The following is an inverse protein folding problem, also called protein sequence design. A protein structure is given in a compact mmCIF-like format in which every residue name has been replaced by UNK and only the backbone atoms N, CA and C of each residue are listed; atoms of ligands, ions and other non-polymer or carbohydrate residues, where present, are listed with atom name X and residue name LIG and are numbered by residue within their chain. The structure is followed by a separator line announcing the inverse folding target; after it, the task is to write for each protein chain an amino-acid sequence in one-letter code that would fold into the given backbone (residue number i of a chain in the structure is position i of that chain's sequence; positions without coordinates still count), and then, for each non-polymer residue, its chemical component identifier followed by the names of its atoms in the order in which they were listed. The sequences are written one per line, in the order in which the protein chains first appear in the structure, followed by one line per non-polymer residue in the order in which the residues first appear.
data_IF_411214464763
#
_entry.id   IF_411214464763
#
_cell.length_a   1.000
_cell.length_b   1.000
_cell.length_c   1.000
_cell.angle_alpha   90.00
_cell.angle_beta   90.00
_cell.angle_gamma   90.00
#
_symmetry.space_group_name_H-M   'P 1'
#
loop_
_entity.id
_entity.type
_entity.pdbx_description
1 polymer ?
#
# COMPACT_ATOMS: atom_id res chain seq x y z
N UNK A 1 22.40 -17.09 -3.77
CA UNK A 1 21.82 -16.46 -4.68
C UNK A 1 19.92 -17.07 -4.09
N UNK A 2 18.79 -16.33 -4.25
CA UNK A 2 17.60 -16.84 -3.48
C UNK A 2 17.47 -17.01 -4.91
N UNK A 3 16.83 -18.28 -4.40
CA UNK A 3 16.42 -19.15 -6.01
C UNK A 3 14.99 -18.16 -6.52
N UNK A 4 15.02 -17.95 -7.76
CA UNK A 4 13.60 -17.09 -8.38
C UNK A 4 13.00 -18.40 -8.64
N UNK A 5 11.59 -17.86 -8.21
CA UNK A 5 10.52 -18.99 -9.06
C UNK A 5 10.41 -18.87 -10.56
N UNK A 6 10.03 -19.42 -11.22
CA UNK A 6 9.32 -19.25 -13.07
C UNK A 6 8.58 -17.98 -13.05
N UNK A 7 7.57 -18.00 -12.15
CA UNK A 7 7.00 -16.70 -11.99
C UNK A 7 7.45 -15.20 -11.97
N UNK A 8 8.61 -15.09 -11.03
CA UNK A 8 9.31 -14.25 -10.90
C UNK A 8 10.12 -13.71 -12.46
N UNK A 9 10.41 -14.61 -13.26
CA UNK A 9 11.32 -14.26 -14.77
C UNK A 9 10.46 -14.30 -16.04
N UNK A 10 8.86 -14.72 -15.94
CA UNK A 10 8.21 -14.55 -17.12
C UNK A 10 8.51 -13.54 -18.11
N UNK A 11 8.06 -13.15 -19.21
CA UNK A 11 7.85 -11.91 -19.56
C UNK A 11 6.80 -11.26 -19.23
N UNK A 12 6.72 -10.23 -19.77
CA UNK A 12 5.41 -9.18 -19.44
C UNK A 12 4.28 -9.54 -19.92
N UNK A 13 4.25 -10.13 -21.14
CA UNK A 13 3.34 -10.72 -22.06
C UNK A 13 2.82 -11.96 -21.31
N UNK A 14 3.30 -12.50 -20.66
CA UNK A 14 3.07 -14.22 -20.07
C UNK A 14 2.45 -13.94 -18.91
N UNK A 15 2.93 -12.65 -18.46
CA UNK A 15 2.18 -12.25 -16.82
C UNK A 15 1.09 -11.68 -16.97
N UNK A 16 0.57 -10.88 -17.74
CA UNK A 16 -0.71 -10.33 -18.37
C UNK A 16 -1.54 -11.21 -18.50
N UNK A 17 -1.04 -12.67 -19.37
CA UNK A 17 -2.10 -13.83 -19.63
C UNK A 17 -2.47 -13.94 -18.33
N UNK A 18 -1.30 -14.98 -17.93
CA UNK A 18 -1.77 -15.52 -16.39
C UNK A 18 -2.77 -14.79 -15.06
N UNK A 19 -2.43 -13.26 -15.71
CA UNK A 19 -3.18 -12.72 -14.33
C UNK A 19 -4.94 -12.23 -14.72
N UNK A 20 -4.92 -12.15 -16.05
CA UNK A 20 -5.93 -12.04 -16.15
C UNK A 20 -6.85 -13.56 -16.58
N UNK A 21 -5.98 -14.94 -16.84
CA UNK A 21 -6.86 -16.10 -16.56
C UNK A 21 -7.15 -16.06 -14.95
N UNK A 22 -6.23 -15.72 -14.05
CA UNK A 22 -6.55 -15.82 -12.94
C UNK A 22 -7.48 -14.68 -12.41
N UNK A 23 -7.99 -13.28 -12.72
CA UNK A 23 -8.72 -12.46 -12.67
C UNK A 23 -10.15 -12.53 -13.25
N UNK A 24 -10.27 -12.86 -14.39
CA UNK A 24 -11.67 -12.93 -15.26
C UNK A 24 -12.71 -14.49 -14.18
N UNK A 25 -12.12 -15.09 -13.38
CA UNK A 25 -13.30 -16.07 -12.56
C UNK A 25 -13.38 -15.21 -11.29
N UNK A 26 -13.03 -14.42 -10.84
CA UNK A 26 -12.90 -13.57 -10.16
C UNK A 26 -13.78 -12.51 -10.03
N UNK A 27 -13.63 -12.09 -11.11
CA UNK A 27 -14.57 -10.91 -11.57
C UNK A 27 -16.13 -11.44 -12.32
N UNK A 28 -16.35 -12.71 -12.37
CA UNK A 28 -17.39 -13.35 -12.87
C UNK A 28 -18.20 -13.91 -11.57
N UNK A 29 -17.44 -14.48 -10.53
CA UNK A 29 -17.84 -14.62 -9.25
C UNK A 29 -18.30 -13.60 -8.36
N UNK A 30 -17.62 -12.21 -8.54
CA UNK A 30 -17.62 -11.13 -7.66
C UNK A 30 -19.66 -10.25 -8.15
N UNK A 31 -19.41 -10.56 -9.70
CA UNK A 31 -20.75 -9.76 -10.68
C UNK A 31 -21.54 -10.36 -10.06
N UNK A 32 -22.00 -11.70 -10.07
CA UNK A 32 -22.24 -12.87 -9.39
C UNK A 32 -23.08 -12.64 -8.08
N UNK A 33 -22.61 -12.73 -7.33
CA UNK A 33 -22.83 -12.40 -6.05
C UNK A 33 -22.92 -10.97 -5.28
N UNK A 34 -22.69 -10.20 -6.36
CA UNK A 34 -22.73 -9.20 -5.86
C UNK A 34 -23.67 -7.87 -6.86
N UNK A 35 -24.94 -8.81 -6.90
CA UNK A 35 -25.86 -8.16 -7.88
C UNK A 35 -25.45 -7.17 -9.19
N UNK A 36 -23.98 -7.46 -9.90
CA UNK A 36 -23.96 -6.73 -11.15
C UNK A 36 -23.24 -5.25 -10.31
N UNK A 37 -22.59 -5.97 -9.49
CA UNK A 37 -21.65 -4.32 -8.72
C UNK A 37 -20.35 -4.33 -9.66
N UNK A 38 -20.00 -4.77 -10.43
CA UNK A 38 -18.61 -4.75 -11.07
C UNK A 38 -19.30 -4.96 -12.86
N UNK A 39 -20.19 -4.11 -13.33
CA UNK A 39 -21.51 -4.37 -14.80
C UNK A 39 -20.26 -4.21 -15.80
N UNK A 40 -19.35 -3.68 -15.64
CA UNK A 40 -18.37 -4.13 -16.85
C UNK A 40 -17.06 -4.71 -17.06
N UNK A 41 -17.29 -5.59 -16.04
CA UNK A 41 -16.13 -6.65 -15.85
C UNK A 41 -16.09 -7.87 -16.99
N UNK A 42 -17.08 -7.99 -17.79
CA UNK A 42 -17.40 -9.04 -19.26
C UNK A 42 -17.07 -8.39 -20.10
N UNK A 43 -16.22 -6.50 -20.24
CA UNK A 43 -15.48 -5.98 -21.17
C UNK A 43 -13.99 -5.87 -20.92
N UNK A 44 -13.72 -6.48 -20.16
CA UNK A 44 -11.93 -6.66 -19.65
C UNK A 44 -11.65 -7.84 -20.23
N UNK A 45 -10.89 -6.95 -21.16
CA UNK A 45 -10.02 -7.95 -22.52
C UNK A 45 -8.42 -8.09 -22.30
N UNK A 46 -7.92 -7.05 -21.55
CA UNK A 46 -6.17 -6.46 -20.98
C UNK A 46 -6.46 -6.00 -19.12
N UNK A 47 -5.06 -6.27 -18.65
CA UNK A 47 -5.47 -5.33 -17.88
C UNK A 47 -5.21 -4.11 -17.48
N UNK A 48 -4.90 -3.23 -18.68
CA UNK A 48 -5.22 -1.90 -19.01
C UNK A 48 -6.82 -1.48 -18.96
N UNK A 49 -7.76 -2.70 -19.09
CA UNK A 49 -9.27 -2.51 -19.11
C UNK A 49 -9.50 -2.38 -17.56
N UNK A 50 -9.05 -2.68 -16.86
CA UNK A 50 -9.36 -2.13 -15.38
C UNK A 50 -10.16 -1.24 -14.97
N UNK A 51 -9.26 -0.14 -15.45
CA UNK A 51 -9.55 1.44 -15.05
C UNK A 51 -10.85 1.45 -15.78
N UNK A 52 -11.46 1.01 -16.11
CA UNK A 52 -13.24 0.83 -16.41
C UNK A 52 -13.90 0.72 -15.51
N UNK A 53 -13.03 -0.52 -14.67
CA UNK A 53 -14.18 -0.55 -12.95
C UNK A 53 -14.09 0.56 -12.00
N UNK A 54 -15.13 0.69 -11.40
CA UNK A 54 -14.94 1.37 -9.89
C UNK A 54 -13.26 1.10 -9.34
N UNK A 55 -13.08 1.99 -8.84
CA UNK A 55 -12.19 2.09 -7.56
C UNK A 55 -12.95 1.57 -5.75
N UNK A 56 -12.71 0.89 -5.51
CA UNK A 56 -13.45 0.51 -4.23
C UNK A 56 -12.25 1.14 -2.99
N UNK A 57 -12.70 1.86 -2.22
CA UNK A 57 -12.05 2.55 -1.25
C UNK A 57 -12.14 2.15 -0.24
N UNK A 58 -11.33 2.11 1.05
CA UNK A 58 -10.90 1.92 2.06
C UNK A 58 -12.69 1.94 2.85
N UNK A 59 -13.22 3.82 2.97
CA UNK A 59 -14.46 4.37 3.11
C UNK A 59 -15.58 3.07 2.97
N UNK A 60 -15.82 2.64 1.58
CA UNK A 60 -16.42 2.03 0.58
C UNK A 60 -16.83 0.99 1.49
N UNK A 61 -15.43 0.14 1.50
CA UNK A 61 -15.50 -1.35 2.25
C UNK A 61 -15.89 -1.29 3.28
N UNK A 62 -16.11 -0.42 4.97
CA UNK A 62 -16.16 -0.03 5.79
C UNK A 62 -17.52 0.19 5.76
N UNK A 63 -18.25 0.85 4.95
CA UNK A 63 -19.46 0.64 5.02
C UNK A 63 -20.55 -0.39 4.63
N UNK A 64 -19.92 -0.98 3.27
CA UNK A 64 -20.46 -2.49 2.92
C UNK A 64 -20.15 -3.27 4.54
N UNK A 65 -19.05 -3.28 4.86
CA UNK A 65 -19.35 -4.34 6.15
C UNK A 65 -20.48 -3.86 6.76
N UNK A 66 -20.43 -2.74 7.65
CA UNK A 66 -21.47 -2.57 8.00
C UNK A 66 -23.07 -2.73 8.12
N UNK A 67 -22.89 -2.90 6.60
CA UNK A 67 -24.61 -3.27 6.62
C UNK A 67 -24.57 -4.65 5.68
N UNK A 68 -23.69 -5.69 5.57
CA UNK A 68 -23.18 -7.04 5.16
C UNK A 68 -22.34 -7.41 5.88
N UNK A 69 -22.34 -7.33 7.66
CA UNK A 69 -20.80 -7.94 8.18
C UNK A 69 -20.63 -9.24 7.87
N UNK A 70 -19.53 -10.32 7.74
CA UNK A 70 -18.35 -9.12 8.34
C UNK A 70 -17.91 -8.95 7.22
N UNK A 71 -17.93 -9.36 5.74
CA UNK A 71 -17.00 -8.75 4.33
C UNK A 71 -17.53 -8.00 3.82
N UNK A 72 -18.45 -7.14 3.78
CA UNK A 72 -19.38 -6.13 3.05
C UNK A 72 -20.32 -7.04 1.98
N UNK A 73 -20.20 -8.68 1.91
CA UNK A 73 -20.86 -9.13 0.63
C UNK A 73 -19.93 -9.63 0.03
N UNK A 74 -18.46 -9.09 -0.09
CA UNK A 74 -17.55 -9.78 -0.72
C UNK A 74 -17.47 -11.43 -0.82
N UNK A 75 -17.21 -11.96 -1.64
CA UNK A 75 -17.44 -12.96 -1.96
C UNK A 75 -16.03 -14.16 -0.76
N UNK A 76 -16.36 -15.15 -0.16
CA UNK A 76 -15.19 -15.59 0.80
C UNK A 76 -15.54 -16.88 0.53
N UNK A 77 -14.28 -17.11 0.72
CA UNK A 77 -13.80 -19.06 0.75
C UNK A 77 -12.32 -19.42 1.48
N UNK A 78 -12.62 -20.57 2.60
CA UNK A 78 -10.83 -20.88 2.86
C UNK A 78 -11.05 -20.14 3.78
N UNK A 79 -11.92 -19.13 4.50
CA UNK A 79 -11.57 -18.18 6.03
C UNK A 79 -11.75 -19.28 7.00
N UNK A 80 -10.24 -19.05 7.92
CA UNK A 80 -9.99 -19.41 9.37
C UNK A 80 -9.40 -18.90 9.75
N UNK A 81 -9.30 -17.43 10.08
CA UNK A 81 -9.51 -16.51 10.95
C UNK A 81 -9.67 -15.27 10.78
N UNK A 82 -10.40 -14.28 11.32
CA UNK A 82 -10.76 -12.63 11.62
C UNK A 82 -10.07 -12.03 12.64
N UNK A 83 -9.81 -10.86 11.71
CA UNK A 83 -9.23 -9.83 12.02
C UNK A 83 -9.77 -8.61 11.63
N UNK A 84 -9.44 -7.85 12.58
CA UNK A 84 -9.79 -6.12 12.41
C UNK A 84 -9.00 -5.11 12.43
N UNK A 85 -8.67 -4.47 11.58
CA UNK A 85 -7.80 -3.05 11.31
C UNK A 85 -8.39 -1.62 11.64
N UNK A 86 -8.35 -0.71 12.46
CA UNK A 86 -8.89 0.16 12.55
C UNK A 86 -9.20 0.82 11.51
N UNK A 87 -10.41 1.15 12.08
CA UNK A 87 -12.23 2.18 10.98
C UNK A 87 -13.31 1.28 11.91
N UNK A 88 -13.98 0.50 12.36
CA UNK A 88 -13.14 -0.84 12.04
C UNK A 88 -13.31 -1.37 10.68
N UNK A 89 -11.84 -1.87 9.87
CA UNK A 89 -12.11 -2.74 8.95
C UNK A 89 -11.63 -4.35 9.43
N UNK A 90 -12.96 -5.47 9.17
CA UNK A 90 -12.83 -6.85 8.97
C UNK A 90 -12.11 -7.46 7.87
N UNK A 91 -11.05 -8.10 8.23
CA UNK A 91 -10.45 -8.73 7.11
C UNK A 91 -10.24 -10.14 7.63
N UNK A 92 -10.56 -11.37 6.51
CA UNK A 92 -10.64 -12.85 6.39
C UNK A 92 -8.93 -13.01 6.64
N UNK A 93 -8.61 -14.15 7.13
CA UNK A 93 -7.52 -15.06 6.83
C UNK A 93 -7.35 -16.52 6.78
N UNK A 94 -6.46 -16.95 5.34
CA UNK A 94 -7.08 -18.62 5.25
C UNK A 94 -5.62 -19.44 6.03
N UNK A 95 -5.56 -20.62 6.01
CA UNK A 95 -4.69 -21.40 6.54
C UNK A 95 -4.18 -21.90 5.38
N UNK A 96 -4.02 -22.20 4.11
CA UNK A 96 -2.94 -22.30 3.27
C UNK A 96 -1.83 -21.37 3.12
N UNK A 97 -0.30 -22.13 2.96
CA UNK A 97 0.74 -21.53 3.27
C UNK A 97 0.62 -20.68 2.24
N UNK A 98 1.22 -19.80 3.03
CA UNK A 98 1.70 -18.51 2.01
C UNK A 98 0.42 -17.44 1.60
N UNK A 99 -0.76 -17.64 2.50
CA UNK A 99 -2.12 -17.27 1.81
C UNK A 99 -2.08 -15.49 1.90
N UNK A 100 -0.98 -14.79 2.42
CA UNK A 100 -0.94 -13.35 1.42
C UNK A 100 0.63 -13.24 1.16
N UNK A 101 0.66 -13.99 0.87
CA UNK A 101 2.12 -13.88 -0.41
C UNK A 101 3.51 -13.25 -0.03
N UNK A 102 3.50 -13.36 1.32
CA UNK A 102 5.07 -12.57 2.05
C UNK A 102 6.32 -13.40 1.98
N UNK A 103 5.95 -14.64 1.07
CA UNK A 103 7.13 -15.46 1.24
C UNK A 103 8.19 -15.39 0.01
N UNK A 104 7.78 -14.60 -0.74
CA UNK A 104 8.66 -14.40 -2.06
C UNK A 104 9.58 -13.59 -1.48
N UNK A 105 8.95 -11.95 -0.88
CA UNK A 105 9.84 -11.38 -0.04
C UNK A 105 11.07 -12.10 1.25
N UNK A 106 10.27 -12.75 2.05
CA UNK A 106 11.44 -13.73 3.13
C UNK A 106 12.38 -14.55 2.30
N UNK A 107 12.43 -14.88 1.28
CA UNK A 107 13.37 -15.45 0.03
C UNK A 107 14.16 -14.50 -0.36
N UNK A 108 13.51 -13.46 -0.66
CA UNK A 108 14.17 -12.57 -1.45
C UNK A 108 15.07 -11.75 -0.22
N UNK A 109 15.12 -11.47 0.88
CA UNK A 109 15.51 -11.30 2.02
C UNK A 109 16.56 -12.42 2.79
N UNK A 110 16.85 -13.43 1.80
CA UNK A 110 17.52 -15.01 2.22
C UNK A 110 16.90 -15.41 3.61
N UNK A 111 15.90 -15.14 3.31
CA UNK A 111 15.19 -15.89 4.91
C UNK A 111 14.70 -17.48 4.22
N UNK A 112 14.97 -18.38 5.07
CA UNK A 112 14.28 -19.77 4.44
C UNK A 112 14.78 -21.02 5.57
N UNK A 113 14.74 -21.87 4.92
CA UNK A 113 15.18 -23.18 5.69
C UNK A 113 16.09 -22.98 6.56
N UNK A 114 16.41 -23.47 7.59
CA UNK A 114 17.44 -23.41 8.86
C UNK A 114 17.27 -22.08 9.95
N UNK A 115 16.47 -20.67 9.17
CA UNK A 115 16.34 -19.64 9.88
C UNK A 115 15.03 -19.80 11.05
N UNK A 116 15.56 -18.60 12.44
CA UNK A 116 14.28 -18.74 13.53
C UNK A 116 14.23 -17.31 12.94
N UNK A 117 13.24 -17.10 13.20
CA UNK A 117 12.68 -15.57 12.67
C UNK A 117 11.93 -15.38 14.17
N UNK A 118 12.44 -14.17 14.83
CA UNK A 118 11.63 -13.06 15.42
C UNK A 118 10.76 -12.58 14.89
N UNK A 119 9.46 -13.33 14.91
CA UNK A 119 8.27 -12.00 14.61
C UNK A 119 7.50 -11.09 15.61
N UNK A 120 8.02 -9.74 15.62
CA UNK A 120 7.82 -9.14 16.60
C UNK A 120 5.88 -8.17 15.75
N UNK A 121 5.38 -8.99 14.80
CA UNK A 121 4.07 -7.94 14.39
C UNK A 121 3.45 -8.14 15.65
N UNK A 122 1.96 -7.65 15.53
CA UNK A 122 1.19 -7.99 16.50
C UNK A 122 0.24 -9.16 15.87
N UNK A 123 -0.10 -10.20 16.83
CA UNK A 123 -0.69 -11.54 16.54
C UNK A 123 -2.37 -11.27 17.33
N UNK A 124 -2.66 -9.86 17.53
CA UNK A 124 -3.88 -9.30 18.06
C UNK A 124 -4.63 -8.44 17.11
N UNK A 125 -5.87 -9.04 16.82
CA UNK A 125 -7.05 -7.62 16.03
C UNK A 125 -6.29 -7.78 14.61
N UNK A 126 -4.97 -7.21 14.16
CA UNK A 126 -4.52 -7.05 13.39
C UNK A 126 -3.60 -8.53 12.38
N UNK A 127 -3.83 -8.56 10.95
CA UNK A 127 -3.14 -9.89 10.65
C UNK A 127 -1.53 -9.51 10.74
N UNK A 128 -1.20 -8.81 10.55
CA UNK A 128 -0.03 -8.89 10.56
C UNK A 128 1.17 -10.07 11.27
N UNK A 129 0.77 -10.25 12.42
CA UNK A 129 2.10 -11.17 13.40
C UNK A 129 1.36 -12.59 11.88
N UNK A 130 0.40 -12.91 11.86
CA UNK A 130 -0.49 -14.23 10.82
C UNK A 130 0.52 -14.27 9.91
N UNK A 131 0.67 -12.71 9.01
CA UNK A 131 1.01 -12.63 7.58
C UNK A 131 2.79 -13.50 7.84
N UNK A 132 3.16 -12.66 8.78
CA UNK A 132 4.85 -13.28 8.02
C UNK A 132 4.72 -15.09 9.20
N UNK A 133 4.17 -15.16 10.15
CA UNK A 133 4.27 -16.70 10.38
C UNK A 133 3.98 -17.32 8.92
N UNK A 134 2.11 -17.31 8.28
CA UNK A 134 2.39 -18.00 7.38
C UNK A 134 3.37 -18.06 6.13
N UNK A 135 3.77 -16.42 5.84
CA UNK A 135 4.91 -16.63 5.28
C UNK A 135 6.41 -17.28 5.30
N UNK A 136 7.18 -17.40 6.91
CA UNK A 136 7.76 -17.92 7.22
C UNK A 136 7.78 -19.46 7.53
N UNK A 137 6.79 -20.03 7.39
CA UNK A 137 6.23 -21.38 7.05
C UNK A 137 6.40 -22.11 6.33
N UNK A 138 5.90 -21.13 5.00
CA UNK A 138 6.14 -21.47 3.29
C UNK A 138 7.46 -21.60 2.69
N UNK A 139 8.43 -20.76 3.71
CA UNK A 139 10.09 -20.81 3.41
C UNK A 139 10.81 -21.73 4.35
N UNK A 140 9.82 -22.50 4.74
CA UNK A 140 10.69 -23.63 6.07
C UNK A 140 11.42 -23.16 6.93
N UNK A 141 11.09 -21.88 7.45
CA UNK A 141 11.70 -21.20 8.32
C UNK A 141 10.86 -21.03 9.74
N UNK A 142 11.43 -21.45 10.71
CA UNK A 142 10.88 -21.49 12.34
C UNK A 142 10.06 -19.86 12.56
N UNK A 143 9.41 -19.80 13.70
CA UNK A 143 8.82 -18.53 14.26
C UNK A 143 8.77 -18.44 15.68
N UNK A 144 9.51 -17.78 16.11
CA UNK A 144 9.18 -17.30 17.45
C UNK A 144 8.44 -15.57 17.33
N UNK A 145 6.64 -16.39 18.17
CA UNK A 145 5.92 -15.55 18.09
C UNK A 145 6.32 -14.39 19.26
N UNK A 146 6.85 -13.37 18.77
CA UNK A 146 7.34 -12.85 19.91
C UNK A 146 6.02 -11.41 20.18
N UNK A 147 5.82 -10.74 19.07
CA UNK A 147 4.59 -9.76 19.17
C UNK A 147 5.63 -8.46 19.85
N UNK A 148 4.78 -7.67 19.72
CA UNK A 148 5.03 -6.02 20.41
C UNK A 148 5.05 -6.26 21.92
N UNK A 149 6.03 -4.91 22.29
CA UNK A 149 6.53 -5.34 23.83
C UNK A 149 7.50 -6.14 24.32
N UNK A 150 7.82 -6.26 25.67
CA UNK A 150 8.59 -7.42 26.22
C UNK A 150 10.01 -6.97 25.72
N UNK A 151 10.10 -6.03 25.42
CA UNK A 151 11.82 -6.04 24.69
C UNK A 151 12.82 -6.71 25.75
N UNK A 152 13.11 -6.41 26.61
CA UNK A 152 14.01 -7.51 27.77
C UNK A 152 13.78 -9.08 27.54
N UNK A 153 12.86 -9.11 27.78
CA UNK A 153 12.62 -10.63 27.19
C UNK A 153 12.67 -11.04 26.04
N UNK A 154 12.30 -10.31 25.20
CA UNK A 154 12.73 -10.71 23.40
C UNK A 154 14.02 -10.84 22.97
N UNK A 155 14.96 -9.96 24.02
CA UNK A 155 16.27 -10.10 24.03
C UNK A 155 17.21 -11.55 23.93
N UNK A 156 16.53 -11.73 25.71
CA UNK A 156 17.13 -12.91 26.00
C UNK A 156 16.43 -14.16 25.40
N UNK A 157 15.31 -14.00 25.10
CA UNK A 157 15.06 -15.03 24.25
C UNK A 157 15.07 -15.38 22.64
N UNK A 158 15.79 -14.21 21.69
CA UNK A 158 17.02 -14.22 20.46
C UNK A 158 17.48 -15.00 20.62
N UNK A 159 18.30 -15.03 22.08
CA UNK A 159 19.65 -15.46 22.33
C UNK A 159 19.69 -16.87 22.67
N UNK A 160 18.59 -17.59 23.66
CA UNK A 160 18.69 -19.11 23.84
C UNK A 160 17.52 -19.84 22.88
N UNK A 161 16.86 -19.18 21.68
CA UNK A 161 16.11 -19.82 20.67
C UNK A 161 16.99 -19.88 19.32
N UNK A 162 18.44 -19.15 19.06
CA UNK A 162 19.01 -18.52 18.37
C UNK A 162 18.60 -18.18 16.68
N UNK A 163 18.02 -16.93 17.66
CA UNK A 163 17.19 -15.96 16.26
C UNK A 163 17.75 -15.88 15.23
N UNK A 164 17.44 -15.76 14.00
CA UNK A 164 18.72 -15.88 12.95
C UNK A 164 18.09 -14.45 11.95
N UNK A 165 17.31 -14.07 11.85
CA UNK A 165 16.37 -13.45 11.12
C UNK A 165 14.96 -12.25 12.21
N UNK A 166 15.00 -11.23 12.22
CA UNK A 166 13.73 -10.61 12.90
C UNK A 166 12.72 -10.02 11.21
N UNK A 167 11.51 -10.40 11.85
CA UNK A 167 10.34 -9.49 11.01
C UNK A 167 9.48 -8.61 12.07
N UNK A 168 9.30 -7.27 11.73
CA UNK A 168 8.65 -6.63 12.25
C UNK A 168 8.88 -5.22 11.77
N UNK A 169 8.33 -4.08 12.12
CA UNK A 169 8.27 -2.71 11.72
C UNK A 169 10.22 -2.39 12.27
N UNK A 170 10.71 -0.87 11.18
CA UNK A 170 11.90 -0.87 11.31
C UNK A 170 12.51 -0.40 13.05
N UNK A 171 11.66 0.51 13.22
CA UNK A 171 12.10 1.27 14.44
C UNK A 171 12.02 0.04 15.46
N UNK A 172 11.40 -0.77 15.65
CA UNK A 172 11.22 -1.83 17.21
C UNK A 172 12.42 -2.48 17.09
N UNK A 173 12.78 -3.39 15.45
CA UNK A 173 14.57 -3.55 15.50
C UNK A 173 15.75 -2.74 16.06
N UNK A 174 15.30 -1.33 15.90
CA UNK A 174 16.13 -0.35 16.54
C UNK A 174 16.27 -0.75 18.12
N UNK A 175 15.18 -0.68 18.83
CA UNK A 175 14.98 -0.43 20.16
C UNK A 175 15.37 -1.80 20.80
N UNK A 176 15.12 -3.21 19.74
CA UNK A 176 15.82 -4.28 20.59
C UNK A 176 16.88 -4.17 20.79
N UNK A 177 17.61 -4.27 19.38
CA UNK A 177 19.44 -3.68 19.52
C UNK A 177 19.82 -2.60 20.24
N UNK A 178 19.13 -1.67 21.20
CA UNK A 178 19.19 -0.57 21.45
C UNK A 178 19.25 -0.98 23.21
N UNK A 179 18.32 -2.43 23.35
CA UNK A 179 18.13 -2.61 24.62
C UNK A 179 19.07 -3.90 24.98
N UNK A 180 19.18 -4.56 23.89
CA UNK A 180 20.93 -5.56 23.84
C UNK A 180 22.06 -5.12 24.35
N UNK A 181 22.36 -3.87 23.33
CA UNK A 181 23.63 -3.14 24.32
C UNK A 181 23.30 -2.46 25.65
N UNK A 182 22.65 -2.08 26.32
CA UNK A 182 21.77 -2.12 27.51
C UNK A 182 22.53 -2.99 28.65
N UNK A 183 21.80 -4.46 28.23
CA UNK A 183 21.90 -5.02 28.90
C UNK A 183 23.58 -6.04 28.43
N UNK A 184 24.47 -5.67 28.14
CA UNK A 184 25.42 -6.32 27.40
C UNK A 184 25.43 -7.25 26.58
N UNK A 185 24.45 -7.94 25.63
CA UNK A 185 23.95 -8.92 24.96
C UNK A 185 24.53 -8.75 23.65
N UNK A 186 25.03 -9.38 23.14
CA UNK A 186 25.42 -9.02 21.78
C UNK A 186 24.31 -10.40 20.93
N UNK A 187 23.43 -9.64 19.70
CA UNK A 187 22.71 -10.40 18.60
C UNK A 187 23.29 -10.00 17.88
N UNK A 188 24.48 -10.81 17.39
CA UNK A 188 25.32 -10.82 16.56
C UNK A 188 25.02 -11.84 15.42
N UNK A 189 24.23 -12.52 15.91
CA UNK A 189 23.81 -14.33 14.76
C UNK A 189 22.41 -13.91 14.18
N UNK A 190 21.53 -12.43 14.63
CA UNK A 190 20.99 -11.85 13.46
C UNK A 190 20.84 -11.69 12.48
N UNK A 191 21.27 -12.02 11.32
CA UNK A 191 22.37 -10.99 10.03
C UNK A 191 20.70 -11.08 9.36
N UNK A 192 19.80 -10.78 9.21
CA UNK A 192 18.50 -10.92 7.99
C UNK A 192 17.57 -9.96 8.79
N UNK A 193 16.88 -8.90 8.23
CA UNK A 193 15.29 -8.17 8.71
C UNK A 193 14.42 -8.22 7.85
N UNK A 194 13.24 -8.68 7.61
CA UNK A 194 12.56 -8.34 6.70
C UNK A 194 11.18 -7.50 7.15
N UNK A 195 11.45 -5.88 7.38
CA UNK A 195 10.72 -5.11 7.83
C UNK A 195 9.68 -4.57 7.04
N UNK A 196 7.73 -3.90 7.45
CA UNK A 196 6.98 -3.31 7.25
C UNK A 196 6.33 -2.66 8.12
N UNK A 197 5.58 -2.03 7.44
CA UNK A 197 4.67 -1.26 8.63
C UNK A 197 4.80 0.28 9.09
N UNK A 198 6.08 0.46 8.30
CA UNK A 198 6.74 1.90 9.08
C UNK A 198 8.00 2.20 8.06
N UNK A 199 8.43 3.72 7.85
CA UNK A 199 9.55 3.49 7.11
C UNK A 199 10.55 3.69 7.12
N UNK A 200 11.90 2.79 6.47
CA UNK A 200 12.64 2.09 6.48
C UNK A 200 14.10 3.57 5.92
N UNK A 201 14.03 4.63 6.89
CA UNK A 201 15.18 5.65 6.73
C UNK A 201 16.49 5.17 6.13
N UNK A 202 16.93 5.64 5.17
CA UNK A 202 18.79 5.41 4.75
C UNK A 202 19.46 5.64 6.20
N UNK A 203 19.61 6.42 7.31
CA UNK A 203 20.13 6.31 8.30
C UNK A 203 19.77 5.42 9.00
N UNK A 204 18.91 4.81 9.38
CA UNK A 204 18.41 3.71 9.65
C UNK A 204 18.77 2.24 9.20
N UNK A 205 18.76 2.07 8.10
CA UNK A 205 19.33 1.31 7.02
C UNK A 205 20.58 0.91 7.45
N UNK A 206 21.49 1.82 7.32
CA UNK A 206 23.15 2.04 7.56
C UNK A 206 23.34 1.46 8.76
N UNK A 207 22.92 1.71 10.22
CA UNK A 207 23.02 1.72 11.27
C UNK A 207 22.61 0.28 11.28
N UNK A 208 21.68 -0.64 10.74
CA UNK A 208 21.56 -2.20 10.65
C UNK A 208 22.42 -2.43 9.86
N UNK A 209 23.11 -2.11 8.60
CA UNK A 209 24.39 -2.78 7.91
C UNK A 209 25.84 -2.60 8.92
N UNK A 210 26.21 -1.49 9.53
CA UNK A 210 27.17 -1.54 10.05
C UNK A 210 27.00 -2.85 11.53
N UNK A 211 26.17 -3.01 11.54
CA UNK A 211 25.98 -4.29 13.14
C UNK A 211 25.65 -5.83 11.88
N UNK A 212 25.78 -6.20 10.68
CA UNK A 212 26.31 -6.77 9.45
C UNK A 212 24.62 -7.45 9.05
N UNK A 213 23.47 -6.29 9.54
CA UNK A 213 22.18 -6.70 9.28
C UNK A 213 21.76 -6.40 7.37
N UNK A 214 21.25 -7.01 7.05
CA UNK A 214 20.79 -7.42 5.82
C UNK A 214 18.91 -6.92 6.15
N UNK A 215 18.92 -5.53 5.74
CA UNK A 215 17.42 -5.36 6.16
C UNK A 215 17.00 -4.70 4.91
N UNK A 216 15.80 -5.50 4.28
CA UNK A 216 15.01 -5.22 3.34
C UNK A 216 13.55 -4.68 3.74
N UNK A 217 13.15 -3.89 3.14
CA UNK A 217 11.95 -3.53 3.22
C UNK A 217 10.35 -4.12 2.37
N UNK A 218 9.19 -4.40 2.84
CA UNK A 218 8.32 -4.55 1.84
C UNK A 218 6.84 -3.69 2.08
N UNK A 219 5.89 -3.30 1.03
CA UNK A 219 5.32 -2.87 1.60
C UNK A 219 4.13 -3.58 0.90
N UNK A 220 2.84 -3.42 2.11
CA UNK A 220 1.82 -4.66 1.95
C UNK A 220 0.80 -3.81 2.87
N UNK A 221 -0.48 -4.47 2.92
CA UNK A 221 -1.62 -4.10 3.56
C UNK A 221 -2.32 -5.33 4.14
N UNK A 222 -3.16 -4.80 5.42
CA UNK A 222 -3.91 -5.89 6.09
C UNK A 222 -5.13 -6.27 5.30
N UNK A 223 -5.55 -5.35 3.98
CA UNK A 223 -6.82 -5.72 3.43
C UNK A 223 -6.03 -6.62 2.35
N UNK A 224 -5.02 -6.05 1.57
CA UNK A 224 -4.76 -7.11 0.28
C UNK A 224 -3.72 -8.02 0.31
N UNK A 225 -2.98 -7.89 1.51
CA UNK A 225 -1.76 -8.59 1.63
C UNK A 225 -0.06 -7.94 1.33
N UNK A 226 0.55 -8.52 0.92
CA UNK A 226 1.58 -8.53 -0.19
C UNK A 226 1.70 -7.64 -1.13
N UNK A 227 2.29 -6.73 -1.68
CA UNK A 227 2.05 -6.08 -2.47
C UNK A 227 3.63 -5.69 -3.49
N UNK A 228 4.27 -5.56 -2.68
CA UNK A 228 5.81 -5.21 -3.34
C UNK A 228 6.66 -5.11 -2.38
N UNK A 229 8.04 -5.39 -2.92
CA UNK A 229 9.25 -5.75 -2.42
C UNK A 229 10.52 -5.31 -2.83
N UNK A 230 11.50 -5.08 -1.72
CA UNK A 230 13.20 -4.91 -1.74
C UNK A 230 13.81 -6.36 -2.54
N UNK A 231 13.98 -6.28 -3.24
CA UNK A 231 15.42 -7.30 -3.89
C UNK A 231 16.28 -7.31 -3.44
N UNK A 232 17.54 -5.84 -3.61
CA UNK A 232 18.37 -5.33 -3.32
C UNK A 232 18.00 -4.05 -2.31
N UNK A 233 18.86 -3.73 -0.95
CA UNK A 233 18.49 -2.67 -0.21
C UNK A 233 18.65 -1.50 -1.02
N UNK A 234 17.67 -0.91 -0.45
CA UNK A 234 17.26 0.77 -1.03
C UNK A 234 16.83 0.71 -2.55
N UNK A 235 16.79 -1.00 -3.47
CA UNK A 235 15.91 -0.62 -4.82
C UNK A 235 15.35 -0.15 -4.66
N UNK A 236 14.10 0.15 -6.09
CA UNK A 236 12.60 -0.30 -5.87
C UNK A 236 11.82 -1.45 -5.92
N UNK A 237 10.72 -1.19 -5.01
CA UNK A 237 9.97 -2.88 -4.89
C UNK A 237 9.61 -3.66 -6.05
N UNK A 238 9.92 -4.64 -6.24
CA UNK A 238 9.77 -5.23 -7.27
C UNK A 238 7.79 -6.02 -6.68
N UNK A 239 7.09 -5.67 -7.44
CA UNK A 239 5.76 -6.31 -7.59
C UNK A 239 5.01 -7.53 -7.25
N UNK A 240 4.80 -7.85 -6.31
CA UNK A 240 4.13 -9.08 -5.95
C UNK A 240 3.43 -9.92 -7.45
N UNK A 241 3.55 -11.16 -7.83
CA UNK A 241 3.25 -12.08 -8.75
C UNK A 241 1.23 -11.64 -8.74
N UNK A 242 1.18 -11.83 -7.42
CA UNK A 242 -0.36 -12.47 -7.07
C UNK A 242 -1.07 -10.60 -6.89
N UNK A 243 -0.43 -9.56 -7.24
CA UNK A 243 -1.32 -8.36 -7.39
C UNK A 243 -0.98 -7.82 -8.71
N UNK A 244 -2.08 -7.35 -8.81
CA UNK A 244 -1.96 -6.41 -10.05
C UNK A 244 -2.17 -4.87 -9.72
N UNK A 245 -1.21 -3.84 -9.91
CA UNK A 245 -1.19 -2.73 -9.19
C UNK A 245 -0.95 -1.48 -10.00
N UNK A 246 -2.02 -0.35 -9.89
CA UNK A 246 -2.19 0.86 -11.25
C UNK A 246 -1.93 1.74 -9.76
N UNK A 247 -1.18 3.03 -10.49
CA UNK A 247 -1.04 3.97 -10.22
C UNK A 247 -2.04 5.24 -10.40
N UNK A 248 -2.64 5.84 -9.88
CA UNK A 248 -3.91 6.44 -10.32
C UNK A 248 -4.14 7.81 -10.12
N UNK A 249 -4.97 8.89 -10.60
CA UNK A 249 -4.69 10.08 -10.16
C UNK A 249 -5.71 10.07 -8.81
N UNK A 250 -5.58 10.34 -7.58
CA UNK A 250 -6.08 9.92 -6.49
C UNK A 250 -7.93 11.15 -6.46
N UNK A 251 -8.60 10.22 -6.22
CA UNK A 251 -9.98 10.68 -6.33
C UNK A 251 -10.99 10.30 -7.44
N UNK A 252 -10.45 10.29 -8.72
CA UNK A 252 -10.64 10.15 -10.28
C UNK A 252 -10.54 8.36 -10.39
N UNK A 253 -9.02 8.12 -10.08
CA UNK A 253 -8.86 6.63 -10.51
C UNK A 253 -8.59 6.67 -11.62
N UNK A 254 -8.03 7.34 -13.07
CA UNK A 254 -7.38 7.30 -13.89
C UNK A 254 -6.18 7.56 -14.13
N UNK A 255 -5.27 6.44 -14.48
CA UNK A 255 -4.19 6.09 -14.42
C UNK A 255 -3.52 6.90 -14.96
N UNK A 256 -2.01 7.14 -14.02
CA UNK A 256 -0.76 8.58 -14.88
C UNK A 256 -0.09 7.57 -14.73
N UNK A 257 1.00 8.74 -16.04
CA UNK A 257 1.97 8.14 -16.60
C UNK A 257 3.15 7.69 -16.08
N UNK A 258 3.82 6.76 -16.26
CA UNK A 258 4.97 6.15 -15.49
C UNK A 258 6.00 7.05 -15.23
N UNK A 259 6.46 7.04 -13.61
CA UNK A 259 7.39 7.81 -13.25
C UNK A 259 6.59 8.94 -12.66
N UNK A 260 5.18 8.85 -12.95
CA UNK A 260 4.59 10.03 -11.93
C UNK A 260 4.11 9.38 -10.99
N UNK A 261 3.52 10.41 -9.80
CA UNK A 261 3.27 9.73 -8.16
C UNK A 261 1.85 10.12 -8.51
N UNK A 262 0.94 8.77 -7.89
CA UNK A 262 -0.71 9.03 -7.83
C UNK A 262 -0.74 8.10 -6.76
N UNK A 263 -2.17 7.24 -6.62
CA UNK A 263 -2.81 6.45 -5.36
C UNK A 263 -2.53 5.20 -6.01
N UNK A 264 -1.81 4.27 -5.09
CA UNK A 264 -1.72 3.06 -5.45
C UNK A 264 -3.19 2.30 -5.28
N UNK A 265 -3.48 1.79 -6.03
CA UNK A 265 -4.93 0.48 -6.26
C UNK A 265 -4.25 -0.57 -6.42
N UNK A 266 -4.79 -1.51 -6.11
CA UNK A 266 -4.64 -2.80 -6.06
C UNK A 266 -5.40 -3.96 -6.26
N UNK A 267 -5.29 -4.51 -7.51
CA UNK A 267 -6.40 -5.86 -7.66
C UNK A 267 -5.55 -7.26 -7.23
N UNK A 268 -6.00 -7.63 -5.54
CA UNK A 268 -5.71 -8.93 -5.69
C UNK A 268 -6.03 -9.64 -5.75
N UNK A 269 -5.54 -10.86 -6.87
CA UNK A 269 -5.06 -12.27 -7.07
C UNK A 269 -5.49 -13.42 -6.12
N UNK A 270 -6.54 -13.34 -5.33
CA UNK A 270 -6.53 -14.13 -4.08
C UNK A 270 -8.28 -14.74 -4.27
N UNK A 271 -8.20 -15.79 -4.21
CA UNK A 271 -9.63 -16.26 -4.86
C UNK A 271 -10.58 -16.77 -3.81
N UNK A 272 -9.82 -16.17 -2.60
CA UNK A 272 -10.93 -16.43 -1.01
C UNK A 272 -11.16 -15.40 -0.67
N UNK A 273 -10.84 -14.35 -1.28
CA UNK A 273 -11.06 -12.41 -0.96
C UNK A 273 -10.38 -11.81 -2.00
N UNK A 274 -11.54 -11.92 -3.45
CA UNK A 274 -10.84 -10.86 -3.81
C UNK A 274 -11.13 -9.17 -3.92
N UNK A 275 -10.09 -8.41 -4.07
CA UNK A 275 -10.24 -7.24 -3.35
C UNK A 275 -9.52 -6.50 -5.00
N UNK A 276 -11.16 -6.37 -5.89
CA UNK A 276 -10.83 -5.74 -7.20
C UNK A 276 -10.45 -3.95 -6.83
N UNK A 277 -9.56 -3.67 -7.41
CA UNK A 277 -9.19 -1.89 -7.92
C UNK A 277 -9.15 -1.29 -6.50
N UNK A 278 -8.40 -1.72 -5.31
CA UNK A 278 -8.85 -1.47 -3.97
C UNK A 278 -7.57 -0.39 -3.64
N UNK A 279 -8.32 0.62 -3.33
CA UNK A 279 -7.22 1.89 -2.70
C UNK A 279 -6.77 1.89 -1.76
N UNK A 280 -5.26 1.44 -1.57
CA UNK A 280 -4.65 1.35 -0.47
C UNK A 280 -4.83 2.77 -0.04
N UNK A 281 -4.91 3.66 -0.42
CA UNK A 281 -4.94 5.64 0.64
C UNK A 281 -3.21 5.91 0.45
N UNK A 282 -2.36 5.31 0.08
CA UNK A 282 -0.89 5.57 -0.61
C UNK A 282 -0.41 5.98 -1.96
N UNK A 283 0.73 6.90 -1.95
CA UNK A 283 0.95 7.42 -2.74
C UNK A 283 2.29 6.74 -2.91
N UNK A 284 2.52 6.41 -4.14
CA UNK A 284 3.92 5.78 -5.25
C UNK A 284 4.11 5.91 -6.27
N UNK A 285 5.21 5.36 -7.21
CA UNK A 285 5.26 5.80 -8.60
C UNK A 285 5.49 4.61 -9.30
N UNK A 286 5.33 4.01 -10.61
CA UNK A 286 6.18 3.33 -11.08
C UNK A 286 7.86 3.08 -11.56
N UNK A 287 8.41 2.77 -11.38
CA UNK A 287 9.90 2.93 -11.72
C UNK A 287 10.00 1.99 -12.63
N UNK A 288 10.59 3.37 -14.35
CA UNK A 288 10.74 2.18 -15.86
C UNK A 288 12.25 1.25 -15.12
N UNK A 289 12.17 0.46 -16.40
CA UNK A 289 13.07 -0.22 -16.42
C UNK A 289 13.04 -1.63 -15.97
N UNK A 290 14.06 -2.27 -15.78
CA UNK A 290 13.98 -3.73 -15.23
C UNK A 290 14.87 -3.70 -13.96
N UNK A 291 14.41 -4.98 -12.80
CA UNK A 291 14.99 -5.05 -11.95
C UNK A 291 16.74 -6.11 -12.05
N UNK A 292 17.72 -5.05 -11.38
CA UNK A 292 18.90 -5.84 -11.60
C UNK A 292 19.10 -7.31 -10.93
N UNK A 293 17.90 -7.81 -9.96
CA UNK A 293 18.19 -9.19 -9.21
C UNK A 293 17.68 -10.36 -10.43
N UNK A 294 17.34 -9.97 -11.94
CA UNK A 294 16.44 -10.74 -12.54
C UNK A 294 14.93 -10.94 -12.72
N UNK A 295 14.71 -10.23 -11.76
CA UNK A 295 12.94 -10.29 -11.81
C UNK A 295 12.17 -9.22 -13.19
N UNK A 296 11.62 -9.22 -13.27
CA UNK A 296 11.00 -9.14 -14.66
C UNK A 296 9.85 -8.29 -14.48
N UNK A 297 8.98 -8.28 -13.52
CA UNK A 297 7.78 -7.70 -12.74
C UNK A 297 7.72 -6.18 -12.51
N UNK A 298 7.18 -5.29 -12.75
CA UNK A 298 7.22 -3.74 -12.58
C UNK A 298 7.62 -3.49 -11.34
N UNK A 299 8.27 -2.41 -10.91
CA UNK A 299 8.50 -2.02 -9.89
C UNK A 299 8.50 -0.45 -9.41
N UNK A 300 7.53 -0.68 -8.01
CA UNK A 300 7.22 1.21 -7.12
C UNK A 300 8.51 1.46 -6.75
N UNK A 301 8.21 2.91 -6.52
CA UNK A 301 9.71 3.72 -6.12
C UNK A 301 9.44 3.36 -4.24
N UNK A 302 8.58 2.98 -3.78
CA UNK A 302 8.42 2.86 -2.34
C UNK A 302 6.87 3.75 -1.91
N UNK A 303 6.95 4.13 -0.54
CA UNK A 303 5.88 5.06 -0.08
C UNK A 303 6.00 5.76 -0.08
N UNK A 304 5.42 7.35 -0.69
CA UNK A 304 5.56 8.71 -1.20
C UNK A 304 4.41 9.58 -0.30
N UNK A 305 4.00 9.16 0.63
CA UNK A 305 2.92 9.53 1.29
C UNK A 305 1.52 9.00 1.58
N UNK A 306 0.83 9.81 1.70
CA UNK A 306 -0.98 9.30 2.17
C UNK A 306 -1.81 9.95 0.94
N UNK A 307 -2.52 9.67 -0.23
CA UNK A 307 -3.53 9.80 -1.08
C UNK A 307 -4.57 10.60 -0.41
N UNK A 308 -5.33 9.68 0.89
CA UNK A 308 -6.46 10.21 1.19
C UNK A 308 -6.04 12.04 1.99
N UNK A 309 -5.70 12.94 1.62
CA UNK A 309 -5.24 14.06 2.15
C UNK A 309 -6.69 14.77 2.16
N UNK A 310 -7.38 14.74 3.18
CA UNK A 310 -8.58 14.97 3.26
C UNK A 310 -8.11 16.12 4.87
N UNK A 311 -8.26 17.03 4.44
CA UNK A 311 -8.09 18.56 4.94
C UNK A 311 -9.35 19.44 5.55
N UNK A 312 -8.94 20.12 7.02
CA UNK A 312 -10.47 20.48 7.74
C UNK A 312 -9.86 21.65 6.99
N UNK A 313 -10.91 22.61 6.49
CA UNK A 313 -11.03 23.83 6.38
C UNK A 313 -12.52 24.08 6.95
N UNK A 314 -12.01 25.49 7.49
CA UNK A 314 -12.96 26.42 8.23
C UNK A 314 -14.15 25.51 8.97
N UNK A 315 -13.76 24.09 9.38
CA UNK A 315 -14.49 23.18 9.82
C UNK A 315 -15.48 22.26 9.22
N UNK A 316 -15.04 21.94 8.09
CA UNK A 316 -15.50 21.47 6.51
C UNK A 316 -14.57 20.66 6.25
N UNK A 317 -14.65 19.59 5.93
CA UNK A 317 -13.65 18.72 5.10
C UNK A 317 -13.53 18.94 3.83
N UNK A 318 -12.44 18.90 2.94
CA UNK A 318 -12.24 18.77 1.49
C UNK A 318 -11.41 17.41 1.45
N UNK A 319 -11.77 17.17 0.48
CA UNK A 319 -11.54 15.04 -0.30
C UNK A 319 -11.00 15.30 -1.74
N UNK A 320 -10.21 14.78 -2.00
CA UNK A 320 -9.48 14.41 -3.63
C UNK A 320 -10.86 14.23 -4.12
N UNK A 321 -12.12 13.48 -3.68
CA UNK A 321 -13.35 13.14 -4.55
C UNK A 321 -13.90 14.24 -4.99
N UNK A 322 -13.86 15.29 -4.10
CA UNK A 322 -14.66 16.41 -4.38
C UNK A 322 -14.00 17.46 -5.31
N UNK A 323 -12.80 17.27 -5.01
CA UNK A 323 -11.61 18.07 -5.96
C UNK A 323 -11.54 17.26 -7.42
N UNK A 324 -12.16 16.37 -7.82
CA UNK A 324 -11.93 15.56 -9.47
C UNK A 324 -13.17 15.67 -9.29
N UNK A 325 -14.45 16.00 -8.83
CA UNK A 325 -15.71 16.99 -9.07
C UNK A 325 -15.52 17.77 -10.01
N UNK A 326 -14.25 18.78 -9.70
CA UNK A 326 -14.52 20.10 -10.52
C UNK A 326 -13.99 19.57 -11.74
N UNK A 327 -12.83 18.50 -11.97
CA UNK A 327 -12.25 18.23 -13.51
C UNK A 327 -13.61 17.87 -14.24
N UNK A 328 -14.07 16.69 -13.72
CA UNK A 328 -15.21 16.43 -14.52
C UNK A 328 -16.54 17.45 -14.95
N UNK A 329 -16.70 18.48 -14.13
CA UNK A 329 -17.49 19.66 -14.48
C UNK A 329 -16.81 20.87 -15.56
N UNK A 330 -15.53 20.17 -15.74
CA UNK A 330 -14.94 21.12 -16.42
C UNK A 330 -13.48 20.76 -17.14
N UNK A 331 -13.69 19.73 -18.00
CA UNK A 331 -13.02 19.22 -18.73
C UNK A 331 -11.58 19.86 -19.43
N UNK A 332 -11.67 21.03 -19.44
CA UNK A 332 -10.28 22.13 -20.15
C UNK A 332 -9.55 22.18 -18.78
N UNK A 333 -9.50 21.73 -17.78
CA UNK A 333 -9.02 21.81 -16.55
C UNK A 333 -8.24 20.75 -16.43
N UNK A 334 -6.65 20.56 -16.36
CA UNK A 334 -6.38 19.21 -16.41
C UNK A 334 -5.68 18.97 -15.07
N UNK A 335 -5.82 19.53 -14.42
CA UNK A 335 -5.04 19.39 -12.88
C UNK A 335 -5.71 20.10 -12.34
N UNK A 336 -6.04 19.91 -10.70
CA UNK A 336 -6.57 20.51 -9.68
C UNK A 336 -5.37 20.50 -8.40
N UNK A 337 -5.14 21.66 -7.66
CA UNK A 337 -4.26 21.66 -6.55
C UNK A 337 -5.07 22.61 -5.21
N UNK A 338 -5.66 22.16 -4.25
CA UNK A 338 -5.84 23.05 -3.39
C UNK A 338 -4.66 23.37 -2.24
N UNK A 339 -4.85 24.32 -2.22
CA UNK A 339 -3.88 24.96 -0.95
C UNK A 339 -4.50 25.57 0.26
N UNK A 340 -4.05 24.86 1.48
CA UNK A 340 -4.70 25.17 2.91
C UNK A 340 -3.75 25.97 3.38
N UNK A 341 -3.82 27.27 3.90
CA UNK A 341 -3.36 27.81 4.87
C UNK A 341 -4.00 28.67 6.16
N UNK A 342 -3.19 29.69 6.54
CA UNK A 342 -3.96 30.46 7.64
C UNK A 342 -3.34 31.69 7.79
N UNK A 343 -4.53 32.85 8.11
CA UNK A 343 -4.24 33.84 7.89
C UNK A 343 -3.79 34.49 9.16
N UNK A 344 -3.47 33.99 10.36
CA UNK A 344 -3.32 34.15 11.91
C UNK A 344 -4.90 34.42 12.10
N UNK A 345 -6.01 34.37 11.53
CA UNK A 345 -7.35 34.86 11.97
C UNK A 345 -7.95 33.43 11.92
N UNK A 346 -7.81 33.04 10.88
CA UNK A 346 -9.15 31.88 9.83
C UNK A 346 -8.06 31.00 8.93
N UNK A 347 -8.74 29.91 8.48
CA UNK A 347 -8.39 28.85 7.30
C UNK A 347 -8.35 29.71 5.94
N UNK A 348 -7.19 30.27 5.33
CA UNK A 348 -7.47 30.13 3.78
C UNK A 348 -7.36 28.86 2.88
N UNK A 349 -7.92 28.68 1.52
CA UNK A 349 -7.91 27.53 0.92
C UNK A 349 -7.54 28.88 -0.52
N UNK A 350 -6.20 28.55 -1.11
CA UNK A 350 -6.43 28.49 -2.68
C UNK A 350 -6.54 27.57 -3.44
N UNK A 351 -7.50 27.73 -5.11
CA UNK A 351 -7.75 26.21 -5.80
C UNK A 351 -6.80 26.80 -6.56
N UNK A 352 -5.70 26.36 -7.04
CA UNK A 352 -4.82 26.18 -8.35
C UNK A 352 -5.25 25.46 -9.21
N UNK A 353 -6.44 25.95 -10.90
CA UNK A 353 -6.52 25.23 -11.94
C UNK A 353 -5.19 25.39 -12.56
N UNK A 354 -4.47 24.05 -13.29
CA UNK A 354 -4.08 23.84 -14.52
C UNK A 354 -4.73 24.08 -16.05
N UNK A 355 -4.73 24.97 -16.09
CA UNK A 355 -5.85 25.01 -17.84
C UNK A 355 -5.28 26.60 -18.43
N UNK A 356 -6.06 26.05 -19.73
CA UNK A 356 -5.68 27.37 -21.01
C UNK A 356 -7.40 27.99 -20.59
N UNK A 357 -8.37 27.55 -20.03
CA UNK A 357 -9.66 28.24 -20.18
C UNK A 357 -9.43 29.32 -19.25
N UNK A 358 -10.50 30.41 -19.79
CA UNK A 358 -10.46 31.58 -18.97
C UNK A 358 -11.60 32.11 -18.11
N UNK A 359 -12.51 30.73 -17.92
CA UNK A 359 -13.89 31.25 -17.00
C UNK A 359 -13.45 30.86 -15.83
N UNK A 360 -12.77 31.76 -14.91
CA UNK A 360 -12.69 32.01 -13.33
C UNK A 360 -14.15 31.66 -12.70
N UNK A 361 -14.95 33.02 -13.18
CA UNK A 361 -16.08 33.03 -12.24
C UNK A 361 -17.11 31.45 -12.30
N UNK A 362 -16.65 31.01 -13.43
CA UNK A 362 -17.62 29.27 -13.72
C UNK A 362 -16.80 28.72 -12.88
N UNK A 363 -15.59 28.27 -12.77
CA UNK A 363 -14.38 27.65 -11.55
C UNK A 363 -14.85 28.09 -10.28
N UNK A 364 -14.95 29.46 -9.94
CA UNK A 364 -15.14 29.84 -8.30
C UNK A 364 -16.64 29.38 -8.12
N UNK A 365 -17.69 29.70 -9.07
CA UNK A 365 -18.61 28.88 -8.79
C UNK A 365 -18.91 27.25 -8.27
N UNK A 366 -18.53 26.36 -8.89
CA UNK A 366 -18.50 25.15 -9.02
C UNK A 366 -17.40 24.66 -8.00
N UNK A 367 -16.54 25.03 -7.30
CA UNK A 367 -15.48 25.26 -6.23
C UNK A 367 -16.43 25.17 -5.20
N UNK A 368 -17.50 26.58 -4.62
CA UNK A 368 -17.96 26.20 -3.95
C UNK A 368 -19.19 25.79 -3.84
N UNK A 369 -19.37 25.35 -4.72
CA UNK A 369 -21.11 24.52 -4.96
C UNK A 369 -20.12 22.50 -4.28
N UNK A 370 -18.98 22.39 -4.69
CA UNK A 370 -18.67 21.38 -4.69
C UNK A 370 -18.08 21.09 -3.02
N UNK A 371 -17.30 21.92 -3.00
CA UNK A 371 -16.53 21.92 -1.86
C UNK A 371 -17.29 22.70 -0.87
N UNK A 372 -18.11 22.69 -0.92
CA UNK A 372 -19.00 24.11 0.02
C UNK A 372 -18.32 24.81 0.71
N UNK A 373 -17.60 25.28 0.03
CA UNK A 373 -16.73 26.06 0.89
C UNK A 373 -16.01 27.57 -0.42
N UNK A 374 -16.04 28.68 0.04
CA UNK A 374 -15.12 29.75 -1.41
C UNK A 374 -14.04 29.68 -0.86
N UNK A 375 -13.13 29.78 -1.78
CA UNK A 375 -11.68 29.81 -2.23
C UNK A 375 -10.95 31.01 -2.51
N UNK A 376 -10.22 31.23 -2.77
CA UNK A 376 -9.48 31.62 -3.96
C UNK A 376 -9.19 30.96 -5.03
N UNK A 377 -9.03 31.37 -6.21
CA UNK A 377 -9.07 30.50 -7.66
C UNK A 377 -7.64 31.48 -8.37
N UNK A 378 -7.19 30.64 -9.20
CA UNK A 378 -5.90 30.87 -9.48
C UNK A 378 -5.85 29.64 -10.54
N UNK A 379 -5.73 30.85 -11.96
CA UNK A 379 -5.46 29.84 -13.08
C UNK A 379 -3.90 29.49 -13.48
N UNK A 380 -2.96 28.30 -14.00
CA UNK A 380 -2.12 28.33 -13.95
C UNK A 380 -1.63 27.86 -15.62
N UNK A 381 -0.94 27.97 -15.95
CA UNK A 381 -0.19 27.44 -17.34
C UNK A 381 0.09 25.59 -17.20
N UNK A 382 -0.28 25.26 -18.16
CA UNK A 382 -0.29 23.40 -18.25
C UNK A 382 0.90 22.87 -17.80
N UNK A 383 1.38 22.20 -16.91
CA UNK A 383 2.27 21.62 -16.34
C UNK A 383 3.34 22.26 -15.67
N UNK A 384 2.21 23.53 -15.10
CA UNK A 384 2.65 24.33 -13.66
C UNK A 384 2.45 23.57 -12.52
N UNK A 385 1.84 22.67 -11.75
CA UNK A 385 1.44 22.31 -10.79
C UNK A 385 2.43 21.18 -10.41
N UNK A 386 3.05 21.00 -9.38
CA UNK A 386 3.77 19.56 -9.17
C UNK A 386 3.15 18.21 -9.46
N UNK A 387 4.07 17.18 -9.78
CA UNK A 387 3.85 16.01 -10.13
C UNK A 387 3.90 15.26 -9.00
N UNK A 388 3.59 15.78 -7.73
CA UNK A 388 3.49 14.60 -6.47
C UNK A 388 2.85 14.28 -5.82
N UNK A 389 1.49 13.92 -6.53
CA UNK A 389 0.61 13.18 -6.11
C UNK A 389 -0.43 13.84 -5.30
N UNK A 390 -0.70 15.47 -4.69
CA UNK A 390 -0.55 15.92 -4.23
C UNK A 390 -1.89 16.83 -4.41
N UNK A 391 -2.50 16.48 -4.16
CA UNK A 391 -4.42 16.98 -4.66
C UNK A 391 -4.52 18.38 -3.86
N UNK A 392 -4.42 18.00 -2.05
CA UNK A 392 -4.60 19.24 -1.28
C UNK A 392 -3.32 19.13 -0.41
N UNK A 393 -2.99 19.93 -0.24
CA UNK A 393 -1.73 20.78 0.29
C UNK A 393 -2.31 21.29 1.59
N UNK A 394 -1.94 20.84 2.96
CA UNK A 394 -2.02 21.48 3.83
C UNK A 394 -0.59 21.99 4.53
N UNK A 395 -0.66 23.66 4.37
CA UNK A 395 0.44 24.49 4.30
C UNK A 395 0.41 24.77 5.78
N UNK A 396 -0.27 24.87 6.92
CA UNK A 396 -0.40 25.16 8.28
C UNK A 396 0.56 24.60 9.20
N UNK A 397 1.64 25.17 9.65
CA UNK A 397 2.43 24.67 10.28
C UNK A 397 1.53 24.11 11.89
N UNK A 398 2.03 22.89 12.03
CA UNK A 398 0.94 22.29 12.79
C UNK A 398 1.84 22.95 13.80
N UNK A 399 1.87 23.40 14.65
CA UNK A 399 2.18 23.83 16.27
C UNK A 399 2.24 22.50 17.24
#
# INVERSE_FOLDING_TARGET
MSSLDNLETRSADQREADQLLQLMPLLARINAEQDGRLSDAEKIQSLADLRHLPVLRKSNLSAWQAEKPPFGGIPTSGVTRLFQSPGPIYEPGGSTPDWWRFGRFLRAAGIGAGDVIQNTFSYHFTPAGAMFESAALAVDARVFAAGPGQTELQVRAAVDLGVTAYAGTPDYLGAILAKADEMGIALSHITKAAVSGGPLFPKVRAAYAARGITCLQCYGTADVGHIAYETLAGAPMVIDEGAIVEIVTPGTGDPVPDGEVGEVVVTALNADYPLIRFATGDLSAIVPGMSECGRTNMRLAGWKGRADQATKVKGMFVRPEQVAQLVQRHPEIQRVRVEVGHNGKTDTMLVKLETDGSNVAAYAASISEVLKLRGEVETVSIGALPRDGVVIADLREIS
#
